data_IF_376103769597
#
_entry.id   IF_376103769597
#
_cell.length_a   1.000
_cell.length_b   1.000
_cell.length_c   1.000
_cell.angle_alpha   90.00
_cell.angle_beta   90.00
_cell.angle_gamma   90.00
#
_symmetry.space_group_name_H-M   'P 1'
#
loop_
_entity.id
_entity.type
_entity.pdbx_description
1 polymer ?
#
# COMPACT_ATOMS: atom_id res chain seq x y z
N UNK A 1 9.79 -22.49 -9.55
CA UNK A 1 8.95 -23.17 -8.94
C UNK A 1 9.09 -23.81 -7.70
N UNK A 2 8.84 -23.93 -6.36
CA UNK A 2 7.80 -23.26 -6.24
C UNK A 2 7.63 -22.26 -4.72
N UNK A 3 7.95 -21.74 -4.57
CA UNK A 3 7.72 -20.75 -3.46
C UNK A 3 6.52 -20.53 -3.20
N UNK A 4 5.31 -20.56 -3.78
CA UNK A 4 4.20 -20.46 -4.12
C UNK A 4 2.76 -21.58 -3.50
N UNK A 5 3.73 -22.87 -3.82
CA UNK A 5 3.16 -24.11 -3.46
C UNK A 5 2.80 -24.35 -1.78
N UNK A 6 4.16 -23.69 -1.33
CA UNK A 6 4.21 -23.96 0.52
C UNK A 6 3.26 -22.48 1.16
N UNK A 7 2.93 -21.82 0.61
CA UNK A 7 2.12 -20.77 1.19
C UNK A 7 0.65 -21.07 1.17
N UNK A 8 0.16 -22.09 -0.25
CA UNK A 8 -0.98 -22.53 -0.23
C UNK A 8 -1.24 -23.44 0.34
N UNK A 9 -0.16 -24.54 0.70
CA UNK A 9 -0.14 -25.44 1.95
C UNK A 9 -0.46 -24.99 3.35
N UNK A 10 0.52 -23.61 3.85
CA UNK A 10 -0.45 -23.00 5.11
C UNK A 10 -1.48 -22.33 5.12
N UNK A 11 -2.16 -22.00 3.87
CA UNK A 11 -3.34 -21.54 4.18
C UNK A 11 -4.55 -23.16 4.40
N UNK A 12 -4.45 -23.92 3.98
CA UNK A 12 -5.09 -24.87 4.05
C UNK A 12 -5.42 -25.80 5.55
N UNK A 13 -4.01 -25.45 6.46
CA UNK A 13 -3.74 -26.19 7.36
C UNK A 13 -4.67 -25.37 8.49
N UNK A 14 -4.97 -24.12 8.21
CA UNK A 14 -5.28 -23.13 9.19
C UNK A 14 -7.02 -23.49 9.02
N UNK A 15 -7.36 -23.94 7.69
CA UNK A 15 -8.95 -24.43 7.65
C UNK A 15 -9.57 -25.64 8.34
N UNK A 16 -8.68 -26.34 8.83
CA UNK A 16 -8.59 -28.32 9.04
C UNK A 16 -9.04 -27.25 10.66
N UNK A 17 -8.22 -26.88 11.59
CA UNK A 17 -8.30 -26.64 13.29
C UNK A 17 -9.44 -26.16 13.69
N UNK A 18 -10.67 -25.22 12.96
CA UNK A 18 -11.43 -24.59 12.91
C UNK A 18 -12.63 -25.67 13.19
N UNK A 19 -12.62 -26.70 12.82
CA UNK A 19 -14.30 -27.70 12.98
C UNK A 19 -14.10 -29.17 14.21
N UNK A 20 -12.91 -28.58 14.92
CA UNK A 20 -12.22 -29.70 16.29
C UNK A 20 -13.17 -29.43 17.55
N UNK A 21 -13.99 -28.20 17.82
CA UNK A 21 -14.29 -27.71 18.98
C UNK A 21 -15.68 -27.62 19.40
N UNK A 22 -16.47 -29.07 18.99
CA UNK A 22 -17.97 -28.94 19.72
C UNK A 22 -17.74 -29.86 21.20
N UNK A 23 -17.95 -29.55 21.92
CA UNK A 23 -17.80 -29.84 22.94
C UNK A 23 -18.40 -28.96 24.49
N UNK A 24 -19.91 -28.82 25.21
CA UNK A 24 -20.16 -28.50 26.37
C UNK A 24 -20.19 -27.12 26.54
N UNK A 25 -21.42 -27.50 27.23
CA UNK A 25 -21.81 -26.03 28.24
C UNK A 25 -22.02 -24.54 28.16
N UNK A 26 -23.57 -24.30 28.30
CA UNK A 26 -24.17 -23.53 29.59
C UNK A 26 -23.60 -22.46 29.16
N UNK A 27 -25.21 -21.14 28.86
CA UNK A 27 -25.20 -20.20 30.21
C UNK A 27 -24.26 -18.89 29.94
N UNK A 28 -25.19 -17.56 29.46
CA UNK A 28 -24.19 -16.33 29.67
C UNK A 28 -25.01 -15.22 28.06
N UNK A 29 -25.78 -14.33 28.79
CA UNK A 29 -26.40 -12.94 27.62
C UNK A 29 -24.98 -12.61 27.56
N UNK A 30 -24.72 -11.69 26.50
CA UNK A 30 -23.36 -10.72 26.46
C UNK A 30 -23.29 -10.56 24.47
N UNK A 31 -23.98 -10.23 24.16
CA UNK A 31 -23.01 -9.51 23.19
C UNK A 31 -22.08 -8.72 23.26
N UNK A 32 -21.05 -8.27 22.95
CA UNK A 32 -20.88 -7.17 21.71
C UNK A 32 -19.83 -7.80 20.40
N UNK A 33 -19.83 -7.53 19.30
CA UNK A 33 -19.17 -7.08 18.29
C UNK A 33 -18.00 -7.80 17.66
N UNK A 34 -18.24 -8.13 16.56
CA UNK A 34 -17.13 -8.25 15.37
C UNK A 34 -16.26 -6.94 14.95
N UNK A 35 -15.17 -7.31 15.32
CA UNK A 35 -13.87 -6.41 14.42
C UNK A 35 -12.39 -6.49 15.40
N UNK A 36 -12.11 -7.57 14.60
CA UNK A 36 -10.35 -7.55 14.46
C UNK A 36 -9.95 -7.84 13.12
N UNK A 37 -10.77 -6.74 12.41
CA UNK A 37 -9.16 -6.38 11.16
C UNK A 37 -8.52 -5.82 11.07
N UNK A 38 -7.78 -5.37 12.38
CA UNK A 38 -6.46 -4.15 12.55
C UNK A 38 -5.23 -5.10 12.47
N UNK A 39 -5.24 -6.31 13.52
CA UNK A 39 -4.11 -7.12 13.09
C UNK A 39 -3.35 -7.30 11.94
N UNK A 40 -4.54 -7.73 11.03
CA UNK A 40 -4.08 -8.46 9.53
C UNK A 40 -3.38 -6.90 8.91
N UNK A 41 -4.35 -5.65 8.83
CA UNK A 41 -3.38 -4.77 7.73
C UNK A 41 -2.46 -4.43 8.43
N UNK A 42 -1.79 -4.43 9.79
CA UNK A 42 -0.42 -4.06 10.40
C UNK A 42 0.67 -5.07 9.70
N UNK A 43 0.55 -6.41 10.13
CA UNK A 43 1.45 -7.28 9.59
C UNK A 43 1.51 -7.82 7.92
N UNK A 44 0.26 -7.28 7.27
CA UNK A 44 0.29 -7.28 6.23
C UNK A 44 1.47 -6.01 5.72
N UNK A 45 1.69 -4.90 5.95
CA UNK A 45 2.29 -3.64 5.88
C UNK A 45 3.57 -3.96 6.14
N UNK A 46 3.55 -5.01 7.09
CA UNK A 46 5.59 -4.96 7.63
C UNK A 46 5.92 -6.54 6.39
N UNK A 47 5.10 -7.49 6.25
CA UNK A 47 5.06 -8.10 5.05
C UNK A 47 5.55 -7.45 3.42
N UNK A 48 4.62 -6.47 3.49
CA UNK A 48 4.96 -6.03 1.91
C UNK A 48 6.26 -5.10 2.00
N UNK A 49 6.97 -4.39 3.32
CA UNK A 49 7.98 -3.38 3.58
C UNK A 49 9.37 -4.72 2.97
N UNK A 50 8.96 -6.07 3.47
CA UNK A 50 9.83 -6.75 4.08
C UNK A 50 10.43 -7.21 2.14
N UNK A 51 9.35 -7.54 1.78
CA UNK A 51 9.21 -8.07 0.35
C UNK A 51 10.12 -6.68 -0.59
N UNK A 52 9.40 -5.44 -0.23
CA UNK A 52 10.08 -4.37 -1.03
C UNK A 52 11.80 -4.28 -0.45
N UNK A 53 11.96 -4.34 0.83
CA UNK A 53 13.49 -4.37 1.14
C UNK A 53 13.60 -5.16 0.13
N UNK A 54 13.56 -6.40 -0.26
CA UNK A 54 13.88 -7.69 -0.57
C UNK A 54 14.47 -7.40 -2.38
N UNK A 55 13.53 -6.86 -2.51
CA UNK A 55 13.36 -6.23 -4.35
C UNK A 55 14.09 -4.68 -3.99
N UNK A 56 14.58 -4.14 -3.35
CA UNK A 56 15.43 -3.14 -3.61
C UNK A 56 16.74 -2.66 -4.56
N UNK A 57 17.65 -4.10 -4.66
CA UNK A 57 18.29 -3.85 -5.85
C UNK A 57 17.73 -3.99 -7.17
N UNK A 58 16.39 -4.01 -7.16
CA UNK A 58 16.11 -4.48 -9.02
C UNK A 58 15.07 -3.56 -9.10
N UNK A 59 14.70 -2.29 -8.36
CA UNK A 59 13.71 -1.53 -7.96
C UNK A 59 14.63 0.07 -7.92
N UNK A 60 15.46 0.18 -9.17
CA UNK A 60 16.22 1.74 -8.99
C UNK A 60 15.80 1.99 -10.62
N UNK A 61 14.95 1.73 -11.00
CA UNK A 61 14.51 2.17 -12.10
C UNK A 61 13.65 4.11 -11.95
N UNK A 62 14.37 4.34 -13.13
CA UNK A 62 13.58 5.75 -12.67
C UNK A 62 11.95 6.06 -12.57
N UNK A 63 11.37 5.25 -13.79
CA UNK A 63 10.04 4.88 -13.78
C UNK A 63 9.22 4.42 -12.52
N UNK A 64 10.33 3.72 -12.04
CA UNK A 64 9.93 3.11 -10.35
C UNK A 64 9.71 4.70 -9.14
N UNK A 65 11.00 5.12 -9.40
CA UNK A 65 10.42 6.05 -8.35
C UNK A 65 9.90 7.32 -8.53
N UNK A 66 9.45 7.91 -10.14
CA UNK A 66 8.05 8.50 -10.14
C UNK A 66 7.05 7.87 -10.00
N UNK A 67 6.47 6.73 -10.28
CA UNK A 67 5.37 6.04 -9.82
C UNK A 67 5.13 6.19 -8.25
N UNK A 68 6.27 5.98 -7.33
CA UNK A 68 5.95 5.76 -5.95
C UNK A 68 5.85 6.86 -5.40
N UNK A 69 6.14 8.10 -6.04
CA UNK A 69 6.04 9.08 -5.79
C UNK A 69 4.69 9.62 -5.93
N UNK A 70 4.24 9.41 -6.99
CA UNK A 70 2.95 9.65 -7.77
C UNK A 70 1.79 9.29 -6.94
N UNK A 71 2.20 8.16 -6.66
CA UNK A 71 1.48 7.69 -5.66
C UNK A 71 1.33 7.82 -4.19
N UNK A 72 2.36 8.59 -3.48
CA UNK A 72 2.21 8.36 -2.25
C UNK A 72 1.49 10.10 -2.60
N UNK A 73 1.63 11.07 -3.42
CA UNK A 73 1.18 12.04 -3.45
C UNK A 73 -0.67 11.76 -3.67
N UNK A 74 -0.94 10.78 -4.47
CA UNK A 74 -2.11 10.30 -4.35
C UNK A 74 -3.08 9.92 -3.00
N UNK A 75 -2.40 9.06 -2.27
CA UNK A 75 -2.72 8.84 -0.74
C UNK A 75 -2.48 9.63 0.16
N UNK A 76 -1.61 10.91 -0.12
CA UNK A 76 -1.80 12.14 1.03
C UNK A 76 -2.81 13.33 0.18
N UNK A 77 -3.61 12.96 -0.68
CA UNK A 77 -4.65 13.86 -1.41
C UNK A 77 -5.93 12.95 -1.38
N UNK A 78 -6.19 11.71 -0.79
CA UNK A 78 -7.46 11.01 -0.93
C UNK A 78 -8.51 11.68 -0.49
N UNK A 79 -8.27 12.57 0.51
CA UNK A 79 -9.64 12.79 0.66
C UNK A 79 -10.20 14.54 -0.36
N UNK A 80 -9.33 14.67 -0.65
CA UNK A 80 -9.60 15.83 -2.05
C UNK A 80 -8.40 16.99 -1.84
N UNK A 81 -7.88 17.27 -0.78
CA UNK A 81 -6.81 18.09 0.01
C UNK A 81 -5.62 17.72 0.28
N UNK A 82 -4.55 18.51 0.56
CA UNK A 82 -3.35 17.84 0.53
C UNK A 82 -2.91 18.76 1.61
N UNK A 83 -2.74 18.61 3.14
CA UNK A 83 -2.65 19.52 4.15
C UNK A 83 -0.88 19.10 4.17
N UNK A 84 -0.37 20.52 4.47
CA UNK A 84 1.07 20.97 4.53
C UNK A 84 1.73 19.50 6.15
N UNK A 85 0.23 19.17 6.59
CA UNK A 85 1.03 18.11 7.66
C UNK A 85 0.75 16.66 7.26
N UNK A 86 -0.24 16.46 6.60
CA UNK A 86 0.09 15.21 5.75
C UNK A 86 1.12 15.36 4.71
N UNK A 87 1.54 16.26 3.72
CA UNK A 87 2.66 16.25 3.10
C UNK A 87 3.85 15.78 3.94
N UNK A 88 4.24 16.36 4.94
CA UNK A 88 5.42 16.40 6.27
C UNK A 88 5.33 15.04 6.47
N UNK A 89 4.33 14.42 6.67
CA UNK A 89 4.27 12.97 7.22
C UNK A 89 3.89 11.99 6.09
N UNK A 90 4.14 11.88 5.03
CA UNK A 90 3.94 11.36 3.70
C UNK A 90 5.15 11.31 3.20
N UNK A 91 6.00 12.71 3.54
CA UNK A 91 7.60 12.50 3.05
C UNK A 91 8.61 12.19 4.04
N UNK A 92 8.64 12.16 5.07
CA UNK A 92 8.65 11.32 6.42
C UNK A 92 8.90 10.09 6.28
N UNK A 93 7.49 9.37 6.01
CA UNK A 93 7.92 7.66 5.12
C UNK A 93 8.74 7.19 4.20
N UNK A 94 8.53 8.23 3.55
CA UNK A 94 9.03 8.49 1.91
C UNK A 94 10.13 8.21 2.08
N UNK A 95 11.10 9.31 2.86
CA UNK A 95 12.22 8.98 3.57
C UNK A 95 13.33 7.63 4.56
N UNK A 96 12.04 7.23 5.20
CA UNK A 96 12.05 6.35 5.67
C UNK A 96 11.81 4.51 5.57
N UNK A 97 11.60 4.51 4.49
CA UNK A 97 11.80 3.53 3.47
C UNK A 97 12.60 3.32 2.81
N UNK A 98 13.49 2.27 3.52
CA UNK A 98 14.61 1.28 2.56
C UNK A 98 14.50 1.21 0.65
N UNK A 99 13.63 0.88 0.37
CA UNK A 99 13.53 1.11 -0.78
C UNK A 99 13.94 2.57 -1.68
N UNK A 100 13.36 3.12 -0.97
CA UNK A 100 13.31 4.32 -1.65
C UNK A 100 14.83 4.88 -1.51
N UNK A 101 15.79 4.80 -0.29
CA UNK A 101 16.68 5.72 -0.30
C UNK A 101 18.06 4.85 -1.04
N UNK A 102 17.80 4.09 -2.72
CA UNK A 102 18.28 4.09 -3.44
C UNK A 102 18.59 5.28 -4.23
N UNK A 103 17.80 6.26 -3.79
CA UNK A 103 17.73 7.57 -4.99
C UNK A 103 17.57 8.42 -3.60
N UNK A 104 18.64 10.07 -4.36
CA UNK A 104 18.99 11.19 -3.58
C UNK A 104 17.35 11.73 -3.27
N UNK A 105 17.10 11.62 -1.79
CA UNK A 105 16.11 12.01 -0.57
C UNK A 105 15.74 13.44 -1.19
N UNK A 106 16.44 14.04 -1.57
CA UNK A 106 16.26 15.56 -2.38
C UNK A 106 15.59 15.34 -3.96
N UNK A 107 15.88 14.37 -4.74
CA UNK A 107 14.90 14.30 -5.26
C UNK A 107 13.35 13.56 -5.41
N UNK A 108 13.54 12.89 -3.98
CA UNK A 108 12.15 11.95 -4.11
C UNK A 108 11.25 13.56 -3.23
N UNK A 109 11.85 14.06 -2.57
CA UNK A 109 11.56 15.28 -2.02
C UNK A 109 10.81 16.12 -3.21
N UNK A 110 11.47 16.87 -4.18
CA UNK A 110 11.04 17.91 -5.18
C UNK A 110 9.95 16.95 -5.88
N UNK A 111 10.24 15.51 -6.32
CA UNK A 111 8.94 15.11 -7.05
C UNK A 111 7.67 14.94 -6.80
N UNK A 112 7.94 14.03 -4.94
CA UNK A 112 6.21 14.54 -3.95
C UNK A 112 6.24 15.38 -4.12
N UNK A 113 6.79 17.01 -3.82
CA UNK A 113 5.92 18.33 -3.44
C UNK A 113 5.66 18.69 -4.84
N UNK A 114 6.04 18.43 -5.91
CA UNK A 114 5.60 18.58 -7.94
C UNK A 114 4.35 18.11 -7.54
N UNK A 115 3.89 16.94 -7.60
CA UNK A 115 2.15 16.17 -7.05
C UNK A 115 1.57 16.62 -6.42
N UNK A 116 1.85 16.84 -5.39
CA UNK A 116 1.23 17.68 -4.48
C UNK A 116 1.01 18.79 -4.68
N UNK A 117 2.03 19.89 -4.83
CA UNK A 117 1.49 21.17 -5.66
C UNK A 117 0.11 21.05 -6.91
N UNK A 118 0.27 20.09 -7.96
CA UNK A 118 -0.45 19.77 -8.93
C UNK A 118 -2.05 19.41 -8.14
N UNK A 119 -2.21 18.54 -7.35
CA UNK A 119 -2.91 18.26 -6.32
C UNK A 119 -3.69 19.26 -5.86
N UNK A 120 -2.91 19.83 -5.27
CA UNK A 120 -3.54 21.22 -4.40
C UNK A 120 -3.64 21.77 -5.05
N UNK A 121 -3.61 22.25 -6.39
CA UNK A 121 -3.95 23.68 -7.54
C UNK A 121 -4.90 22.89 -8.28
N UNK A 122 -5.24 21.12 -8.93
CA UNK A 122 -6.37 21.18 -9.53
C UNK A 122 -6.34 19.40 -9.46
N UNK A 123 -7.00 18.99 -8.35
CA UNK A 123 -7.07 17.53 -8.01
C UNK A 123 -7.66 16.86 -8.60
N UNK A 124 -8.58 16.83 -10.12
CA UNK A 124 -8.60 15.96 -10.98
C UNK A 124 -7.69 16.10 -11.54
N UNK A 125 -6.84 16.91 -12.00
CA UNK A 125 -5.54 17.06 -13.35
C UNK A 125 -4.59 16.81 -12.38
N UNK A 126 -4.09 16.80 -11.35
CA UNK A 126 -3.03 16.08 -10.26
C UNK A 126 -3.15 14.55 -10.12
N UNK A 127 -4.57 14.09 -10.32
CA UNK A 127 -4.67 12.80 -9.66
C UNK A 127 -4.91 12.05 -11.01
N UNK A 128 -5.22 12.34 -11.96
CA UNK A 128 -4.81 12.02 -14.27
C UNK A 128 -3.19 12.15 -14.28
N UNK A 129 -2.78 12.86 -14.07
CA UNK A 129 -1.11 13.57 -14.21
C UNK A 129 -0.76 11.34 -13.14
N UNK A 130 -0.76 11.93 -12.23
CA UNK A 130 -0.11 10.86 -11.05
C UNK A 130 -0.36 9.47 -11.79
N UNK A 131 -1.85 9.14 -12.00
CA UNK A 131 -2.15 7.86 -12.50
C UNK A 131 -1.37 7.78 -13.42
N UNK A 132 -1.18 8.78 -14.47
CA UNK A 132 -0.49 8.27 -15.75
C UNK A 132 1.22 8.31 -15.68
N UNK A 133 2.01 8.69 -14.26
CA UNK A 133 2.77 8.06 -13.95
C UNK A 133 3.14 6.95 -13.40
N UNK A 134 2.26 6.48 -12.68
CA UNK A 134 2.09 4.86 -12.00
C UNK A 134 1.75 4.55 -13.55
N UNK A 135 1.31 4.57 -14.46
CA UNK A 135 0.57 3.54 -15.16
C UNK A 135 2.33 3.28 -15.95
N UNK A 136 3.47 4.00 -15.83
CA UNK A 136 4.01 3.94 -16.66
C UNK A 136 5.16 2.75 -15.78
N UNK A 137 5.11 2.40 -14.70
CA UNK A 137 5.75 1.28 -13.32
C UNK A 137 4.90 0.13 -14.13
N UNK A 138 3.72 -0.11 -15.14
CA UNK A 138 2.55 -0.95 -15.33
C UNK A 138 4.23 -1.87 -16.40
N UNK A 139 4.94 -1.46 -16.93
CA UNK A 139 5.65 -1.92 -18.09
C UNK A 139 6.07 -3.11 -16.89
N UNK A 140 6.76 -3.03 -15.84
CA UNK A 140 7.60 -4.18 -15.21
C UNK A 140 6.40 -4.52 -13.67
N UNK A 141 6.01 -5.95 -13.65
CA UNK A 141 5.28 -6.34 -12.54
C UNK A 141 5.73 -6.36 -11.39
N UNK A 142 7.31 -6.37 -11.05
CA UNK A 142 7.74 -6.27 -10.10
C UNK A 142 7.45 -4.95 -9.31
N UNK A 143 7.82 -3.53 -10.32
CA UNK A 143 7.75 -2.36 -9.98
C UNK A 143 6.59 -2.18 -9.28
N UNK A 144 5.45 -2.64 -10.38
CA UNK A 144 4.11 -2.18 -10.60
C UNK A 144 3.64 -2.69 -9.16
N UNK A 145 3.70 -3.72 -8.53
CA UNK A 145 3.61 -4.44 -7.20
C UNK A 145 4.07 -3.65 -5.89
N UNK A 146 5.58 -3.11 -6.44
CA UNK A 146 6.02 -2.58 -5.46
C UNK A 146 5.59 -1.11 -5.25
N UNK A 147 5.11 -0.56 -6.25
CA UNK A 147 4.64 1.16 -6.04
C UNK A 147 3.27 1.00 -5.18
N UNK A 148 2.66 0.18 -5.69
CA UNK A 148 1.33 -0.04 -4.45
C UNK A 148 1.24 -0.50 -3.17
N UNK A 149 2.22 -1.88 -2.93
CA UNK A 149 2.84 -1.71 -1.61
C UNK A 149 3.31 -0.48 -0.72
N UNK A 150 4.34 0.09 -1.67
CA UNK A 150 4.66 1.69 -1.26
C UNK A 150 3.41 2.32 -0.55
N UNK A 151 2.17 2.57 -1.59
CA UNK A 151 1.13 3.27 -0.82
C UNK A 151 0.34 2.62 0.00
N UNK A 152 0.48 1.30 0.27
CA UNK A 152 -0.42 0.37 1.13
C UNK A 152 0.23 0.60 2.55
N UNK A 153 1.82 0.88 2.74
CA UNK A 153 2.85 0.73 4.03
C UNK A 153 2.29 2.37 4.23
N UNK A 154 2.51 3.51 3.00
CA UNK A 154 1.66 4.70 3.46
C UNK A 154 0.48 4.64 4.21
N UNK A 155 -0.24 4.74 3.45
CA UNK A 155 -1.92 4.12 4.25
C UNK A 155 -1.66 3.92 5.45
N UNK A 156 -0.92 2.85 5.45
CA UNK A 156 -1.12 2.11 7.04
C UNK A 156 -0.11 2.41 7.93
N UNK A 157 0.33 3.68 7.89
CA UNK A 157 1.44 4.25 8.58
C UNK A 157 1.27 4.46 10.12
N UNK A 158 -0.42 4.84 9.83
CA UNK A 158 -0.82 5.66 11.01
C UNK A 158 -1.61 4.29 11.83
N UNK A 159 -2.00 3.23 11.08
CA UNK A 159 -2.23 2.06 11.62
C UNK A 159 -3.70 1.24 11.65
N UNK A 160 -4.24 2.85 10.29
CA UNK A 160 -5.54 2.05 10.12
C UNK A 160 -5.62 2.90 8.78
N UNK A 161 -5.97 2.22 7.57
CA UNK A 161 -6.11 2.87 6.19
C UNK A 161 -7.53 2.98 6.02
N UNK A 162 -7.42 4.41 5.30
CA UNK A 162 -9.57 4.81 5.21
C UNK A 162 -9.69 4.47 4.04
N UNK A 163 -11.51 4.42 3.98
CA UNK A 163 -11.61 4.35 2.72
C UNK A 163 -11.45 5.19 1.30
N UNK A 164 -11.25 6.25 1.88
CA UNK A 164 -10.52 7.03 0.81
C UNK A 164 -9.36 6.13 0.14
N UNK A 165 -8.48 5.87 1.08
CA UNK A 165 -7.06 5.91 0.43
C UNK A 165 -7.45 4.50 -0.21
N UNK A 166 -8.15 3.46 0.18
CA UNK A 166 -8.22 2.30 0.05
C UNK A 166 -9.11 2.30 -1.59
N UNK A 167 -9.69 3.35 -1.73
CA UNK A 167 -9.91 3.68 -2.99
C UNK A 167 -9.38 4.51 -4.04
N UNK A 168 -7.89 5.04 -3.62
CA UNK A 168 -7.18 5.49 -4.34
C UNK A 168 -5.94 4.22 -4.84
N UNK A 169 -5.79 3.65 -3.62
CA UNK A 169 -5.07 2.10 -3.91
C UNK A 169 -5.83 1.01 -4.66
N UNK A 170 -7.46 0.91 -5.08
CA UNK A 170 -8.22 -0.08 -5.94
C UNK A 170 -7.97 0.48 -6.93
N UNK A 171 -7.92 1.97 -7.69
CA UNK A 171 -7.57 2.47 -8.78
C UNK A 171 -6.20 2.37 -9.38
N UNK A 172 -5.09 2.65 -8.33
CA UNK A 172 -4.16 2.44 -8.91
C UNK A 172 -3.42 0.82 -9.43
N UNK A 173 -4.26 -0.06 -8.69
CA UNK A 173 -4.10 -1.49 -8.53
C UNK A 173 -5.06 -1.57 -10.29
N UNK A 174 -5.97 -0.94 -10.79
CA UNK A 174 -6.71 -1.02 -11.89
C UNK A 174 -6.17 -0.81 -13.00
N UNK A 175 -5.10 0.97 -13.13
CA UNK A 175 -4.36 1.62 -13.55
C UNK A 175 -3.20 0.31 -13.89
N UNK A 176 -2.53 -0.63 -13.00
CA UNK A 176 -1.47 -1.21 -12.93
C UNK A 176 -1.62 -2.49 -13.58
N UNK A 177 -3.10 -3.23 -13.63
CA UNK A 177 -3.65 -4.70 -14.12
C UNK A 177 -3.29 -5.51 -13.19
N UNK A 178 -3.30 -4.79 -11.58
CA UNK A 178 -3.12 -5.42 -10.29
C UNK A 178 -4.07 -6.33 -9.65
N UNK A 179 -4.08 -7.30 -9.27
CA UNK A 179 -5.59 -7.54 -8.46
C UNK A 179 -5.97 -6.91 -6.75
N UNK A 180 -6.81 -6.21 -6.32
CA UNK A 180 -6.59 -5.52 -5.34
C UNK A 180 -6.38 -6.45 -4.30
N UNK A 181 -7.35 -7.64 -4.50
CA UNK A 181 -7.34 -9.06 -3.72
C UNK A 181 -5.59 -9.30 -2.72
N UNK A 182 -4.98 -9.13 -4.06
CA UNK A 182 -3.58 -9.48 -3.50
C UNK A 182 -3.04 -8.46 -2.35
N UNK A 183 -3.61 -7.47 -2.10
CA UNK A 183 -3.63 -6.28 -0.90
C UNK A 183 -4.17 -6.64 -0.25
N UNK A 184 -5.27 -7.23 -0.20
CA UNK A 184 -6.43 -7.59 0.99
C UNK A 184 -7.27 -5.97 0.60
N UNK A 185 -7.48 -5.58 -0.31
CA UNK A 185 -8.08 -4.51 -0.86
C UNK A 185 -9.35 -5.05 -1.30
#
# INVERSE_FOLDING_TARGET
MAMWDRIKDQAKGLQQQAQGARGASAGGQGRPRSGSSGGSKAQLVNTLKSQLTSLKTELKSGAYRDASMAMCALVAAADGHVDPAERQHVESLILNNDVLQNFPSEQLRQRFNKHVDQLAFNFQQGKAEALQEIAKAAKKPTEARAVVQTGFVVAGADGYVEPAEEQVLREACSVLNLSPQEFGL
#
